data_IF_684505086059
#
_entry.id   IF_684505086059
#
_cell.length_a   1.000
_cell.length_b   1.000
_cell.length_c   1.000
_cell.angle_alpha   90.00
_cell.angle_beta   90.00
_cell.angle_gamma   90.00
#
_symmetry.space_group_name_H-M   'P 1'
#
loop_
_entity.id
_entity.type
_entity.pdbx_description
1 polymer ?
#
# COMPACT_ATOMS: atom_id res chain seq x y z
N UNK A 1 2.08 19.03 -4.89
CA UNK A 1 2.91 18.46 -2.79
C UNK A 1 4.43 18.67 -3.12
N UNK A 2 5.01 18.81 -1.93
CA UNK A 2 6.77 18.39 -2.15
C UNK A 2 6.61 17.13 -0.76
N UNK A 3 7.49 15.83 -1.02
CA UNK A 3 7.48 15.06 -0.39
C UNK A 3 7.82 14.82 0.93
N UNK A 4 8.53 15.83 1.60
CA UNK A 4 8.77 16.14 3.12
C UNK A 4 7.00 16.67 3.47
N UNK A 5 6.45 17.53 2.80
CA UNK A 5 5.08 18.34 3.35
C UNK A 5 3.90 16.67 3.48
N UNK A 6 3.90 16.05 2.36
CA UNK A 6 3.48 15.18 1.91
C UNK A 6 3.14 13.74 2.75
N UNK A 7 4.70 13.60 3.23
CA UNK A 7 5.36 12.06 4.49
C UNK A 7 4.52 12.78 6.16
N UNK A 8 4.97 14.16 6.05
CA UNK A 8 4.75 14.63 7.15
C UNK A 8 3.06 14.85 8.26
N UNK A 9 1.84 14.45 6.79
CA UNK A 9 0.25 14.52 6.97
C UNK A 9 0.53 13.06 7.17
N UNK A 10 -1.03 13.19 7.64
CA UNK A 10 -1.84 11.64 7.97
C UNK A 10 -2.53 11.39 7.13
N UNK A 11 -3.74 10.15 7.07
CA UNK A 11 -4.67 10.60 5.88
C UNK A 11 -5.56 11.43 6.47
N UNK A 12 -6.06 11.65 7.38
CA UNK A 12 -7.57 12.91 7.54
C UNK A 12 -7.00 14.22 7.12
N UNK A 13 -5.62 14.75 7.44
CA UNK A 13 -5.09 15.59 6.96
C UNK A 13 -5.02 15.68 5.23
N UNK A 14 -4.42 14.85 4.55
CA UNK A 14 -4.79 14.89 3.07
C UNK A 14 -6.16 14.77 2.31
N UNK A 15 -6.74 14.29 3.58
CA UNK A 15 -8.55 13.66 2.89
C UNK A 15 -8.83 15.66 3.08
N UNK A 16 -8.66 16.32 3.96
CA UNK A 16 -9.31 17.56 4.55
C UNK A 16 -8.73 18.28 3.16
N UNK A 17 -7.56 18.36 2.77
CA UNK A 17 -6.80 19.40 1.67
C UNK A 17 -7.79 19.06 0.70
N UNK A 18 -7.90 17.63 -0.11
CA UNK A 18 -8.38 17.36 -0.93
C UNK A 18 -9.96 18.03 -1.25
N UNK A 19 -10.61 17.98 0.28
CA UNK A 19 -11.90 18.26 0.24
C UNK A 19 -12.05 19.99 -0.01
N UNK A 20 -11.02 20.62 0.97
CA UNK A 20 -11.02 22.39 0.62
C UNK A 20 -10.41 22.21 -0.92
N UNK A 21 -9.92 21.76 -1.71
CA UNK A 21 -9.32 21.96 -3.26
C UNK A 21 -8.50 22.95 -3.26
N UNK A 22 -7.55 22.16 -1.99
CA UNK A 22 -5.64 22.95 -1.55
C UNK A 22 -4.72 22.03 -2.80
N UNK A 23 -5.62 20.56 -2.98
CA UNK A 23 -4.69 19.56 -3.58
C UNK A 23 -5.56 18.91 -4.36
N UNK A 24 -5.62 18.43 -5.51
CA UNK A 24 -6.24 17.30 -6.27
C UNK A 24 -6.06 15.75 -5.50
N UNK A 25 -6.88 15.21 -5.76
CA UNK A 25 -6.62 13.64 -5.64
C UNK A 25 -5.63 13.34 -6.37
N UNK A 26 -5.62 13.57 -7.75
CA UNK A 26 -4.30 13.68 -9.02
C UNK A 26 -3.59 13.31 -8.77
N UNK A 27 -2.89 15.01 -7.84
CA UNK A 27 -1.83 15.10 -7.31
C UNK A 27 -1.30 14.20 -6.13
N UNK A 28 -2.20 13.82 -5.26
CA UNK A 28 -1.92 12.87 -3.94
C UNK A 28 -1.27 11.65 -4.62
N UNK A 29 -2.11 11.41 -5.62
CA UNK A 29 -1.78 9.80 -6.00
C UNK A 29 0.00 10.29 -6.88
N UNK A 30 0.12 10.69 -7.55
CA UNK A 30 1.50 11.78 -8.25
C UNK A 30 2.46 11.87 -7.59
N UNK A 31 2.07 12.00 -6.42
CA UNK A 31 3.00 12.61 -4.98
C UNK A 31 3.22 11.02 -4.37
N UNK A 32 2.43 10.44 -4.15
CA UNK A 32 2.70 8.96 -3.38
C UNK A 32 3.79 8.02 -4.54
N UNK A 33 3.26 8.12 -6.06
CA UNK A 33 4.23 7.27 -6.64
C UNK A 33 5.59 8.09 -6.92
N UNK A 34 5.60 9.27 -6.85
CA UNK A 34 6.85 10.04 -6.68
C UNK A 34 7.69 9.48 -5.50
N UNK A 35 7.04 8.87 -4.08
CA UNK A 35 7.56 8.61 -3.02
C UNK A 35 7.96 7.58 -3.41
N UNK A 36 7.30 6.70 -4.11
CA UNK A 36 7.41 5.15 -4.17
C UNK A 36 8.55 5.17 -4.97
N UNK A 37 9.51 5.88 -6.04
CA UNK A 37 10.35 5.97 -7.01
C UNK A 37 11.24 6.21 -6.20
N UNK A 38 11.71 7.27 -5.31
CA UNK A 38 12.29 7.98 -4.51
C UNK A 38 12.75 6.85 -3.57
N UNK A 39 12.09 5.94 -2.90
CA UNK A 39 12.46 5.44 -1.70
C UNK A 39 12.66 3.86 -1.95
N UNK A 40 11.85 3.24 -2.88
CA UNK A 40 11.49 1.84 -2.64
C UNK A 40 12.74 1.12 -3.49
N UNK A 41 13.78 1.54 -4.44
CA UNK A 41 14.99 0.93 -4.20
C UNK A 41 15.71 0.80 -3.59
N UNK A 42 15.41 1.68 -1.94
CA UNK A 42 16.66 1.06 -1.32
C UNK A 42 15.79 -0.13 -0.42
N UNK A 43 14.46 0.07 0.12
CA UNK A 43 13.63 -0.49 1.01
C UNK A 43 12.62 -1.69 0.22
N UNK A 44 12.65 -2.30 -0.75
CA UNK A 44 11.90 -2.86 -1.52
C UNK A 44 10.29 -3.17 -1.02
N UNK A 45 9.77 -2.29 -0.45
CA UNK A 45 8.37 -2.40 -0.16
C UNK A 45 7.42 -2.68 -1.05
N UNK A 46 7.47 -2.11 -1.95
CA UNK A 46 6.13 -2.03 -3.21
C UNK A 46 6.88 -3.07 -4.44
N UNK A 47 5.93 -3.81 -5.15
CA UNK A 47 6.34 -4.84 -5.97
C UNK A 47 5.53 -5.22 -7.07
N UNK A 48 4.47 -3.96 -6.94
CA UNK A 48 3.80 -3.56 -7.84
C UNK A 48 3.02 -2.70 -8.07
N UNK A 49 2.61 -2.06 -9.71
CA UNK A 49 1.73 -0.89 -9.74
C UNK A 49 0.45 -1.47 -10.03
N UNK A 50 -0.42 -0.43 -9.58
CA UNK A 50 -1.86 -0.61 -9.30
C UNK A 50 -2.31 0.92 -10.78
N UNK A 51 -2.31 0.56 -12.23
CA UNK A 51 -2.40 1.53 -12.99
C UNK A 51 -3.81 2.59 -11.90
N UNK A 52 -3.14 4.24 -12.60
CA UNK A 52 -4.99 5.08 -12.59
C UNK A 52 -6.16 4.11 -13.24
N UNK A 53 -6.88 3.98 -12.32
CA UNK A 53 -8.15 3.30 -13.54
C UNK A 53 -9.10 4.50 -14.08
N UNK A 54 -8.77 3.91 -15.70
CA UNK A 54 -10.10 5.48 -16.41
C UNK A 54 -11.14 5.09 -15.91
N UNK A 55 -11.63 6.05 -15.76
CA UNK A 55 -13.17 6.08 -15.25
C UNK A 55 -13.50 5.63 -14.03
N UNK A 56 -12.86 6.30 -12.76
CA UNK A 56 -12.73 5.75 -11.36
C UNK A 56 -13.78 6.00 -11.35
N UNK A 57 -14.96 5.64 -10.74
CA UNK A 57 -16.26 5.87 -10.07
C UNK A 57 -15.86 7.35 -9.33
N UNK A 58 -16.73 8.26 -9.72
CA UNK A 58 -16.09 9.15 -8.28
C UNK A 58 -16.60 9.17 -6.79
N UNK A 59 -15.67 8.89 -5.80
CA UNK A 59 -15.67 8.59 -4.80
C UNK A 59 -16.44 9.58 -4.01
N UNK A 60 -17.54 9.58 -3.13
CA UNK A 60 -18.27 10.77 -2.60
C UNK A 60 -17.35 11.70 -1.73
N UNK A 61 -17.29 12.67 -2.46
CA UNK A 61 -16.67 13.81 -2.05
C UNK A 61 -16.48 13.90 -0.30
N UNK A 62 -17.44 13.13 0.94
CA UNK A 62 -17.90 12.94 1.95
C UNK A 62 -17.38 11.91 2.25
N UNK A 63 -16.68 11.54 1.36
CA UNK A 63 -15.93 9.56 2.02
C UNK A 63 -14.71 10.23 2.64
N UNK A 64 -14.57 9.73 4.06
CA UNK A 64 -13.68 9.88 5.32
C UNK A 64 -12.01 10.53 4.49
N UNK A 65 -11.71 8.99 3.46
CA UNK A 65 -10.05 9.27 2.81
C UNK A 65 -10.79 9.85 1.30
N UNK A 66 -10.95 10.76 1.07
CA UNK A 66 -11.41 10.78 -0.18
C UNK A 66 -10.25 11.46 -1.08
N UNK A 67 -9.57 10.82 -2.11
CA UNK A 67 -8.62 11.12 -2.83
C UNK A 67 -7.36 10.23 -2.04
N UNK A 68 -7.17 9.59 -0.80
CA UNK A 68 -5.87 9.36 -0.45
C UNK A 68 -5.18 8.18 -0.97
N UNK A 69 -3.91 8.43 -1.11
CA UNK A 69 -3.24 7.13 -1.80
C UNK A 69 -3.24 6.30 -0.63
N UNK A 70 -3.00 4.84 -1.58
CA UNK A 70 -3.31 3.66 -0.31
C UNK A 70 -2.56 2.69 -0.95
N UNK A 71 -1.61 1.48 -0.41
CA UNK A 71 -1.11 0.59 -0.83
C UNK A 71 -1.74 -0.57 -0.52
N UNK A 72 -2.07 -1.93 -1.13
CA UNK A 72 -3.06 -3.11 -1.46
C UNK A 72 -1.74 -4.26 -1.12
N UNK A 73 -1.80 -4.87 0.50
CA UNK A 73 -1.05 -6.01 0.74
C UNK A 73 -1.05 -7.08 -0.84
N UNK A 74 0.15 -7.98 -1.39
CA UNK A 74 0.25 -8.52 -2.32
C UNK A 74 -0.74 -10.04 -1.49
N UNK A 75 -1.37 -9.87 -1.31
CA UNK A 75 -2.21 -11.14 -0.26
C UNK A 75 -3.63 -10.50 -0.01
N UNK A 76 -4.75 -11.13 -0.80
CA UNK A 76 -6.09 -11.20 0.19
C UNK A 76 -6.78 -9.99 0.07
N UNK A 77 -6.15 -9.43 -0.57
CA UNK A 77 -6.81 -7.65 -0.93
C UNK A 77 -8.11 -7.31 -1.38
N UNK A 78 -8.73 -8.39 -2.26
CA UNK A 78 -9.70 -8.78 -2.97
C UNK A 78 -10.30 -7.31 -4.34
N UNK A 79 -9.67 -6.77 -4.72
CA UNK A 79 -9.96 -5.86 -5.87
C UNK A 79 -9.58 -6.28 -6.95
N UNK A 80 -11.05 -6.48 -7.88
CA UNK A 80 -11.04 -6.84 -9.47
C UNK A 80 -9.63 -5.98 -10.34
N UNK A 81 -9.15 -7.29 -11.05
CA UNK A 81 -8.03 -6.41 -12.27
C UNK A 81 -7.05 -6.49 -11.21
N UNK A 82 -6.84 -6.65 -10.23
CA UNK A 82 -5.37 -6.24 -9.64
C UNK A 82 -4.83 -7.59 -9.53
N UNK A 83 -3.56 -7.74 -10.13
CA UNK A 83 -2.66 -8.91 -9.47
C UNK A 83 -2.65 -8.91 -8.03
N UNK A 84 -3.01 -10.65 -7.54
CA UNK A 84 -2.28 -10.98 -6.47
C UNK A 84 -1.58 -12.15 -5.90
N UNK A 85 -0.52 -12.10 -6.24
CA UNK A 85 0.88 -12.93 -6.37
C UNK A 85 1.12 -13.20 -5.33
N UNK A 86 0.84 -13.08 -4.25
CA UNK A 86 0.93 -13.72 -2.45
C UNK A 86 2.68 -13.95 -2.41
N UNK A 87 3.30 -12.74 -3.02
CA UNK A 87 4.55 -13.30 -2.86
C UNK A 87 5.43 -14.82 -3.33
N UNK A 88 4.70 -15.10 -3.99
CA UNK A 88 5.19 -16.92 -4.71
C UNK A 88 5.27 -16.37 -6.59
N UNK A 89 6.31 -17.52 -6.70
CA UNK A 89 6.22 -17.42 -7.87
C UNK A 89 5.37 -18.61 -8.59
N UNK A 90 4.54 -19.59 -7.44
CA UNK A 90 3.29 -19.68 -7.96
C UNK A 90 2.58 -19.38 -8.07
N UNK A 91 2.28 -18.49 -7.81
CA UNK A 91 1.28 -16.98 -7.98
C UNK A 91 1.73 -15.85 -8.79
N UNK A 92 2.38 -16.04 -9.69
CA UNK A 92 2.72 -15.26 -10.52
C UNK A 92 1.95 -15.04 -11.47
N UNK A 93 1.32 -13.85 -12.01
CA UNK A 93 0.04 -13.59 -12.91
C UNK A 93 -1.03 -13.90 -12.43
N UNK A 94 -1.58 -14.28 -11.42
CA UNK A 94 -2.75 -14.53 -10.94
C UNK A 94 -3.55 -13.28 -10.32
N UNK A 95 -4.63 -12.71 -11.26
CA UNK A 95 -5.42 -11.62 -10.96
C UNK A 95 -6.77 -11.74 -9.96
N UNK A 96 -7.23 -11.42 -9.14
CA UNK A 96 -8.40 -11.20 -8.64
C UNK A 96 -9.19 -10.76 -9.81
N UNK A 97 -10.41 -11.51 -9.92
CA UNK A 97 -11.28 -11.58 -10.42
C UNK A 97 -12.57 -10.97 -9.84
N UNK A 98 -12.87 -11.15 -8.13
CA UNK A 98 -14.21 -10.75 -7.56
C UNK A 98 -13.80 -9.81 -6.70
N UNK A 99 -14.41 -8.85 -6.35
CA UNK A 99 -14.41 -7.67 -5.47
C UNK A 99 -14.91 -8.12 -4.01
N UNK A 100 -13.91 -8.56 -2.85
CA UNK A 100 -14.22 -8.40 -1.36
C UNK A 100 -15.16 -7.65 -0.85
N UNK A 101 -15.91 -7.65 0.03
CA UNK A 101 -16.79 -6.79 1.15
C UNK A 101 -15.15 -6.10 1.16
N UNK A 102 -13.94 -6.25 2.10
CA UNK A 102 -13.41 -5.22 2.23
C UNK A 102 -12.68 -4.41 0.98
N UNK A 103 -12.73 -4.77 0.07
CA UNK A 103 -11.80 -3.83 -1.05
C UNK A 103 -13.08 -3.12 -1.68
N UNK A 104 -14.53 -3.73 -1.44
CA UNK A 104 -15.23 -2.92 -1.26
C UNK A 104 -15.45 -1.84 -0.51
N UNK A 105 -15.65 -1.92 0.32
CA UNK A 105 -15.08 -0.96 1.83
C UNK A 105 -14.42 -0.11 1.87
N UNK A 106 -12.95 -0.38 1.35
CA UNK A 106 -11.78 0.57 0.91
C UNK A 106 -12.12 1.61 -0.06
N UNK A 107 -12.80 1.20 -1.27
CA UNK A 107 -13.05 2.08 -2.11
C UNK A 107 -14.11 3.14 -1.61
N UNK A 108 -15.39 2.39 -0.96
CA UNK A 108 -16.09 3.28 -0.64
C UNK A 108 -15.83 4.39 0.77
N UNK A 109 -14.42 3.98 1.10
CA UNK A 109 -13.78 5.30 2.09
C UNK A 109 -13.01 6.24 1.23
N UNK A 110 -13.04 6.24 -0.25
CA UNK A 110 -12.35 7.05 -0.83
C UNK A 110 -11.10 6.91 -1.23
N UNK A 111 -10.32 5.72 -0.77
CA UNK A 111 -8.71 5.26 -0.59
C UNK A 111 -8.79 5.26 -1.94
N UNK A 112 -7.40 5.50 -2.48
CA UNK A 112 -7.04 5.46 -3.60
C UNK A 112 -5.78 4.48 -4.20
N UNK A 113 -5.93 3.15 -4.52
CA UNK A 113 -5.05 2.03 -4.26
C UNK A 113 -4.08 2.72 -5.71
N UNK A 114 -2.70 2.23 -4.98
CA UNK A 114 -1.56 3.03 -6.23
C UNK A 114 -1.02 2.10 -6.37
N UNK A 115 -0.19 0.73 -5.91
CA UNK A 115 0.44 -0.16 -5.73
C UNK A 115 0.39 -1.49 -4.71
N UNK A 116 1.05 -2.09 -4.67
CA UNK A 116 1.31 -3.90 -4.13
C UNK A 116 2.54 -3.83 -3.24
N UNK A 117 1.88 -3.89 -1.93
CA UNK A 117 3.01 -3.87 -1.12
C UNK A 117 3.41 -5.75 -1.11
N UNK A 118 4.93 -5.80 -1.09
CA UNK A 118 5.65 -7.03 -0.55
C UNK A 118 5.31 -7.83 0.66
N UNK A 119 4.85 -9.26 0.66
CA UNK A 119 4.45 -10.22 1.24
C UNK A 119 5.54 -11.33 1.39
N UNK A 120 6.06 -12.27 2.37
CA UNK A 120 6.52 -13.43 1.90
C UNK A 120 5.02 -14.63 1.41
N UNK A 121 6.05 -15.57 0.71
CA UNK A 121 5.63 -16.14 0.44
C UNK A 121 4.01 -17.31 0.87
N UNK A 122 2.85 -16.70 0.64
CA UNK A 122 1.45 -17.14 1.09
C UNK A 122 1.38 -16.15 2.24
N UNK A 123 1.97 -15.57 2.55
CA UNK A 123 2.01 -14.93 3.93
C UNK A 123 2.25 -15.74 5.30
N UNK A 124 3.20 -17.25 5.15
CA UNK A 124 3.60 -17.69 6.27
C UNK A 124 4.89 -17.69 6.78
N UNK A 125 5.58 -16.38 6.76
CA UNK A 125 6.24 -16.00 7.69
C UNK A 125 6.69 -14.63 8.84
N UNK A 126 7.17 -14.52 9.50
CA UNK A 126 7.52 -13.19 10.28
C UNK A 126 8.31 -12.57 9.63
N UNK A 127 8.91 -12.52 8.74
CA UNK A 127 9.31 -11.57 7.72
C UNK A 127 9.42 -11.64 6.28
N UNK A 128 9.67 -10.74 5.75
CA UNK A 128 9.16 -10.33 4.22
C UNK A 128 10.13 -10.64 3.68
N UNK A 129 10.64 -11.94 3.08
CA UNK A 129 11.90 -11.56 2.28
C UNK A 129 11.47 -13.56 1.29
N UNK A 130 10.58 -12.98 0.63
CA UNK A 130 10.36 -14.16 -0.43
C UNK A 130 10.93 -14.36 -1.67
N UNK A 131 11.40 -14.98 -1.95
CA UNK A 131 11.97 -15.69 -3.14
C UNK A 131 11.67 -14.96 -4.76
N UNK A 132 10.40 -14.54 -4.72
CA UNK A 132 10.04 -13.75 -6.32
C UNK A 132 10.46 -12.63 -5.87
N UNK A 133 10.36 -11.86 -5.42
CA UNK A 133 10.54 -10.51 -4.57
C UNK A 133 11.64 -9.86 -4.19
N UNK A 134 12.51 -11.12 -3.17
CA UNK A 134 13.57 -10.25 -2.59
C UNK A 134 12.89 -9.44 -1.19
N UNK A 135 14.04 -9.46 -0.12
CA UNK A 135 13.90 -9.23 1.12
C UNK A 135 12.77 -7.48 1.19
N UNK A 136 12.18 -6.80 1.78
CA UNK A 136 11.81 -5.79 2.22
C UNK A 136 12.95 -5.45 3.11
N UNK A 137 13.43 -4.28 3.10
CA UNK A 137 14.18 -3.83 4.06
C UNK A 137 13.61 -2.83 5.70
N UNK A 138 13.56 -2.82 6.63
CA UNK A 138 13.37 -2.08 7.81
C UNK A 138 13.97 -0.26 7.27
N UNK A 139 12.56 0.01 7.35
CA UNK A 139 13.29 1.99 6.71
C UNK A 139 14.69 2.79 8.12
N UNK A 140 13.99 2.47 8.86
CA UNK A 140 14.64 2.76 10.21
C UNK A 140 16.18 1.97 10.28
N UNK A 141 16.06 0.65 10.06
CA UNK A 141 17.55 0.27 10.11
C UNK A 141 17.88 -0.98 8.84
N UNK A 142 18.50 -0.80 7.42
CA UNK A 142 18.87 -1.12 6.55
C UNK A 142 19.41 -2.43 6.95
N UNK A 143 19.94 -2.98 7.68
CA UNK A 143 20.48 -4.61 8.44
C UNK A 143 19.55 -5.18 8.65
N UNK A 144 18.28 -4.93 9.17
CA UNK A 144 16.85 -5.28 10.28
C UNK A 144 16.18 -5.86 8.94
N UNK A 145 15.28 -6.92 9.69
CA UNK A 145 14.10 -7.29 8.59
C UNK A 145 12.70 -6.33 9.19
N UNK A 146 12.38 -6.20 8.13
CA UNK A 146 10.96 -5.37 8.03
C UNK A 146 9.90 -6.03 8.66
N UNK A 147 10.00 -7.30 9.51
CA UNK A 147 8.90 -8.32 9.92
C UNK A 147 7.93 -8.79 8.68
N UNK A 148 6.91 -9.15 9.27
CA UNK A 148 6.28 -9.63 8.15
C UNK A 148 5.09 -10.47 8.78
N UNK A 149 3.54 -10.73 8.37
CA UNK A 149 3.96 -10.53 7.01
C UNK A 149 3.45 -9.69 6.32
N UNK A 150 3.20 -8.58 6.73
CA UNK A 150 2.40 -7.25 6.06
C UNK A 150 3.43 -6.13 6.34
N UNK A 151 5.30 -6.80 5.97
CA UNK A 151 6.28 -6.12 6.08
C UNK A 151 6.60 -4.69 4.82
N UNK A 152 6.12 -5.34 3.64
CA UNK A 152 5.87 -4.52 2.75
C UNK A 152 5.32 -2.88 3.14
N UNK A 153 3.55 -3.12 3.80
CA UNK A 153 3.30 -2.54 4.18
C UNK A 153 3.69 -1.53 5.20
N UNK A 154 4.72 -1.77 6.56
CA UNK A 154 4.85 -1.43 7.23
C UNK A 154 5.93 -0.73 6.75
N UNK A 155 6.88 -1.31 6.00
CA UNK A 155 7.95 -0.77 5.82
C UNK A 155 7.44 0.96 4.84
N UNK A 156 6.48 0.87 3.93
CA UNK A 156 6.32 1.75 3.31
C UNK A 156 5.22 2.66 3.92
N UNK A 157 5.12 2.55 4.77
CA UNK A 157 3.97 3.58 5.95
C UNK A 157 5.37 4.33 6.79
N UNK A 158 6.17 3.22 7.18
CA UNK A 158 7.37 4.07 8.18
C UNK A 158 8.31 4.83 7.41
N UNK A 159 8.50 4.90 5.50
CA UNK A 159 9.34 5.43 5.00
C UNK A 159 8.26 6.53 4.07
N UNK A 160 6.89 6.87 4.59
CA UNK A 160 6.32 8.15 4.49
C UNK A 160 6.10 8.28 2.76
N UNK A 161 5.95 6.87 2.06
CA UNK A 161 5.52 6.40 0.71
C UNK A 161 3.96 6.78 0.46
N UNK A 162 2.99 6.61 1.78
CA UNK A 162 1.43 6.65 1.77
C UNK A 162 1.13 6.98 3.48
N UNK A 163 0.44 7.35 3.85
CA UNK A 163 -0.04 7.20 5.14
C UNK A 163 -0.26 5.95 6.07
N UNK A 164 -1.13 5.43 4.78
CA UNK A 164 -2.46 3.77 5.30
C UNK A 164 -2.16 3.18 4.39
N UNK A 165 -1.79 1.85 4.79
CA UNK A 165 -1.45 0.64 3.59
C UNK A 165 -2.38 -0.54 4.23
N UNK A 166 -3.32 -1.42 2.98
CA UNK A 166 -3.07 -2.25 3.42
C UNK A 166 -2.32 -3.51 3.70
N UNK A 167 -3.10 -4.08 5.39
CA UNK A 167 -2.54 -5.56 5.79
C UNK A 167 -3.44 -6.39 6.47
N UNK A 168 -2.71 -7.69 7.00
CA UNK A 168 -3.89 -8.77 7.07
C UNK A 168 -2.76 -9.22 8.14
N UNK A 169 -3.87 -9.78 9.51
CA UNK A 169 -3.24 -10.40 10.56
C UNK A 169 -3.96 -11.94 11.06
N UNK A 170 -3.39 -12.88 10.56
CA UNK A 170 -4.19 -14.05 11.17
C UNK A 170 -3.11 -14.82 12.79
N UNK A 171 -1.49 -14.53 12.15
CA UNK A 171 -1.21 -14.95 13.64
C UNK A 171 0.35 -13.59 14.13
N UNK A 172 -0.09 -12.45 13.72
CA UNK A 172 0.83 -11.58 14.15
C UNK A 172 1.18 -10.83 12.62
N UNK A 173 0.56 -10.84 11.71
CA UNK A 173 1.01 -10.17 10.13
C UNK A 173 1.05 -8.85 10.39
N UNK A 174 0.11 -8.60 11.25
CA UNK A 174 0.28 -6.63 11.35
C UNK A 174 1.19 -6.28 12.58
N UNK A 175 0.81 -6.78 13.99
CA UNK A 175 1.46 -6.60 15.09
C UNK A 175 2.79 -6.76 14.99
N UNK A 176 3.49 -7.75 14.24
CA UNK A 176 4.75 -8.07 14.29
C UNK A 176 5.25 -6.93 13.36
N UNK A 177 4.88 -6.52 12.10
CA UNK A 177 6.36 -5.23 11.61
C UNK A 177 5.94 -4.10 12.09
N UNK A 178 4.89 -4.05 12.84
CA UNK A 178 4.34 -2.57 13.19
C UNK A 178 5.24 -2.11 14.80
N UNK A 179 5.69 -3.98 15.36
CA UNK A 179 6.46 -3.63 16.22
C UNK A 179 8.29 -3.66 16.49
N UNK A 180 8.30 -3.42 15.25
CA UNK A 180 9.95 -3.92 14.88
C UNK A 180 10.21 -2.12 13.90
#
# INVERSE_FOLDING_TARGET
MNLDDYAGLDALALADLVRKGEVSAAELEETARRAIDAVNGTINAVVGDVPAAEGREETSADAVFHGVPFLLKDLAHGYPGVPCEMGSRLGAGYINEAESVYGARCKASGLVAVGRTNTPEFGLSGSTEPVANGPTLNPWDLGASAGGSSGGAAAAVSAGIVPIAHASDAGGSIRIPSSI
#
